data_IF_350952000821
#
_entry.id   IF_350952000821
#
_cell.length_a   1.000
_cell.length_b   1.000
_cell.length_c   1.000
_cell.angle_alpha   90.00
_cell.angle_beta   90.00
_cell.angle_gamma   90.00
#
_symmetry.space_group_name_H-M   'P 1'
#
loop_
_entity.id
_entity.type
_entity.pdbx_description
1 polymer ?
#
# COMPACT_ATOMS: atom_id res chain seq x y z
N UNK A 1 5.63 -14.53 -2.88
CA UNK A 1 3.99 -14.90 -2.17
C UNK A 1 3.74 -13.46 -1.70
N UNK A 2 2.51 -13.01 -2.28
CA UNK A 2 1.94 -11.76 -2.16
C UNK A 2 0.59 -11.85 -1.24
N UNK A 3 0.13 -10.64 -1.05
CA UNK A 3 -1.19 -10.64 -0.23
C UNK A 3 -1.57 -9.13 -0.93
N UNK A 4 -3.06 -9.63 -1.03
CA UNK A 4 -3.61 -8.09 -1.73
C UNK A 4 -4.96 -8.18 -0.66
N UNK A 5 -5.36 -6.65 -1.11
CA UNK A 5 -6.34 -6.06 0.17
C UNK A 5 -7.83 -5.82 -1.29
N UNK A 6 -8.40 -6.48 -1.16
CA UNK A 6 -9.37 -6.30 -1.84
C UNK A 6 -10.90 -6.64 -1.62
N UNK A 7 -12.22 -5.65 -2.44
CA UNK A 7 -13.25 -5.59 -1.87
C UNK A 7 -14.18 -5.26 -2.97
N UNK A 8 -15.14 -6.30 -3.23
CA UNK A 8 -16.35 -6.47 -4.51
C UNK A 8 -16.89 -4.14 -4.65
N UNK A 9 -16.23 -3.84 -5.44
CA UNK A 9 -17.32 -2.65 -5.55
C UNK A 9 -18.50 -2.29 -7.05
N UNK A 10 -18.60 -3.33 -7.23
CA UNK A 10 -19.56 -3.67 -9.16
C UNK A 10 -20.69 -4.62 -8.25
N UNK A 11 -21.72 -4.84 -7.26
CA UNK A 11 -22.38 -5.91 -7.16
C UNK A 11 -23.71 -7.17 -8.73
N UNK A 12 -23.12 -5.82 -9.41
CA UNK A 12 -23.83 -6.27 -10.79
C UNK A 12 -22.73 -7.75 -11.14
N UNK A 13 -21.33 -7.52 -11.12
CA UNK A 13 -19.97 -8.33 -11.59
C UNK A 13 -20.05 -9.16 -10.38
N UNK A 14 -20.41 -9.90 -9.73
CA UNK A 14 -20.20 -10.71 -8.89
C UNK A 14 -19.68 -12.07 -8.84
N UNK A 15 -20.81 -12.38 -10.20
CA UNK A 15 -20.05 -13.90 -11.52
C UNK A 15 -18.91 -13.32 -12.07
N UNK A 16 -18.65 -12.61 -12.77
CA UNK A 16 -17.14 -12.11 -12.72
C UNK A 16 -16.23 -12.17 -11.57
N UNK A 17 -16.69 -11.50 -10.64
CA UNK A 17 -15.41 -11.71 -9.43
C UNK A 17 -15.56 -13.29 -9.07
N UNK A 18 -16.34 -14.32 -9.03
CA UNK A 18 -16.07 -15.24 -8.32
C UNK A 18 -15.20 -16.00 -9.22
N UNK A 19 -15.53 -15.71 -10.59
CA UNK A 19 -14.44 -16.50 -11.81
C UNK A 19 -13.08 -16.17 -11.44
N UNK A 20 -12.84 -14.80 -11.46
CA UNK A 20 -11.51 -14.26 -11.20
C UNK A 20 -10.76 -14.71 -10.24
N UNK A 21 -11.09 -14.65 -9.10
CA UNK A 21 -11.27 -15.18 -7.73
C UNK A 21 -10.13 -16.71 -7.85
N UNK A 22 -11.33 -17.24 -8.40
CA UNK A 22 -10.59 -19.21 -8.74
C UNK A 22 -9.49 -18.97 -9.40
N UNK A 23 -9.54 -18.37 -10.65
CA UNK A 23 -9.06 -18.82 -11.82
C UNK A 23 -7.45 -18.40 -11.51
N UNK A 24 -7.13 -16.74 -10.91
CA UNK A 24 -6.54 -16.43 -10.85
C UNK A 24 -5.32 -16.40 -9.17
N UNK A 25 -6.00 -16.78 -8.00
CA UNK A 25 -6.24 -16.83 -6.82
C UNK A 25 -6.35 -18.39 -6.50
N UNK A 26 -6.46 -19.17 -7.28
CA UNK A 26 -6.46 -20.54 -6.83
C UNK A 26 -7.70 -21.27 -6.25
N UNK A 27 -8.42 -20.05 -5.75
CA UNK A 27 -9.49 -20.43 -4.92
C UNK A 27 -10.69 -21.49 -5.23
N UNK A 28 -11.32 -22.72 -4.55
CA UNK A 28 -12.24 -23.55 -5.23
C UNK A 28 -13.21 -22.02 -5.23
N UNK A 29 -14.39 -23.01 -6.70
CA UNK A 29 -15.32 -22.08 -6.87
C UNK A 29 -16.12 -22.25 -5.93
N UNK A 30 -16.44 -22.87 -4.58
CA UNK A 30 -17.49 -22.18 -3.48
C UNK A 30 -16.91 -21.97 -2.33
N UNK A 31 -15.42 -21.69 -2.54
CA UNK A 31 -15.08 -20.54 -1.80
C UNK A 31 -14.76 -19.43 -2.21
N UNK A 32 -14.48 -19.17 -3.69
CA UNK A 32 -14.22 -17.91 -3.86
C UNK A 32 -16.03 -17.54 -3.87
N UNK A 33 -16.87 -17.91 -4.10
CA UNK A 33 -18.11 -17.86 -3.55
C UNK A 33 -18.55 -17.30 -2.75
N UNK A 34 -18.51 -17.85 -1.35
CA UNK A 34 -18.64 -17.60 -0.30
C UNK A 34 -17.85 -16.25 0.01
N UNK A 35 -16.70 -16.43 -0.36
CA UNK A 35 -15.24 -15.10 -0.24
C UNK A 35 -16.23 -13.84 -0.66
N UNK A 36 -16.95 -13.84 -1.61
CA UNK A 36 -17.60 -12.49 -2.41
C UNK A 36 -18.87 -12.41 -1.99
N UNK A 37 -19.76 -13.36 -1.56
CA UNK A 37 -21.46 -13.10 -1.24
C UNK A 37 -20.77 -12.42 0.71
N UNK A 38 -19.96 -13.02 1.65
CA UNK A 38 -19.89 -13.37 2.63
C UNK A 38 -19.52 -12.18 2.78
N UNK A 39 -18.33 -11.42 2.73
CA UNK A 39 -16.82 -11.27 2.66
C UNK A 39 -16.87 -9.91 2.01
N UNK A 40 -16.35 -10.16 0.48
CA UNK A 40 -15.70 -8.68 0.30
C UNK A 40 -17.12 -7.99 -0.70
N UNK A 41 -18.04 -7.95 -0.17
CA UNK A 41 -19.21 -7.07 -0.64
C UNK A 41 -19.15 -6.34 0.32
N UNK A 42 -19.05 -6.34 1.73
CA UNK A 42 -19.73 -5.71 3.07
C UNK A 42 -18.04 -4.64 3.29
N UNK A 43 -16.85 -5.43 3.18
CA UNK A 43 -15.43 -4.64 3.42
C UNK A 43 -14.50 -5.33 2.94
N UNK A 44 -13.23 -4.49 2.63
CA UNK A 44 -12.27 -5.14 2.48
C UNK A 44 -11.53 -5.97 3.33
N UNK A 45 -10.85 -6.56 2.33
CA UNK A 45 -10.55 -7.99 2.97
C UNK A 45 -9.49 -8.69 2.13
N UNK A 46 -8.11 -9.58 3.15
CA UNK A 46 -6.51 -9.57 2.96
C UNK A 46 -7.35 -11.22 2.22
N UNK A 47 -6.19 -11.08 0.73
CA UNK A 47 -6.15 -12.24 0.35
C UNK A 47 -4.54 -12.90 -0.24
N UNK A 48 -3.89 -13.95 0.72
CA UNK A 48 -2.90 -13.91 0.13
C UNK A 48 -2.93 -15.23 -1.18
N UNK A 49 -1.65 -15.40 -1.72
CA UNK A 49 -1.49 -15.89 -3.18
C UNK A 49 -0.21 -15.97 -3.66
N UNK A 50 0.04 -16.57 -4.55
CA UNK A 50 1.20 -16.75 -4.99
C UNK A 50 0.99 -16.32 -6.80
N UNK A 51 1.58 -15.51 -7.30
CA UNK A 51 1.03 -14.97 -8.63
C UNK A 51 3.19 -15.01 -8.94
N UNK A 52 3.25 -15.11 -10.44
CA UNK A 52 4.42 -14.68 -10.91
C UNK A 52 4.44 -13.20 -11.91
N UNK A 53 3.03 -12.96 -12.13
CA UNK A 53 2.94 -11.66 -12.72
C UNK A 53 1.59 -11.20 -11.78
N UNK A 54 1.94 -9.78 -11.17
CA UNK A 54 1.07 -8.78 -10.10
C UNK A 54 -0.03 -8.08 -10.88
N UNK A 55 0.96 -7.20 -11.89
CA UNK A 55 0.42 -6.30 -12.42
C UNK A 55 -1.00 -7.36 -13.64
N UNK A 56 -0.82 -7.92 -13.97
CA UNK A 56 -1.46 -8.80 -14.53
C UNK A 56 -2.83 -9.27 -13.89
N UNK A 57 -2.50 -9.97 -12.78
CA UNK A 57 -3.61 -9.99 -11.78
C UNK A 57 -4.46 -9.06 -11.12
N UNK A 58 -3.66 -7.92 -10.98
CA UNK A 58 -4.76 -6.91 -10.83
C UNK A 58 -5.45 -6.27 -11.80
N UNK A 59 -5.15 -5.80 -12.98
CA UNK A 59 -5.63 -5.72 -14.04
C UNK A 59 -6.93 -6.78 -14.42
N UNK A 60 -6.79 -8.06 -14.41
CA UNK A 60 -7.92 -9.14 -14.28
C UNK A 60 -8.81 -8.93 -13.00
N UNK A 61 -8.62 -8.86 -12.06
CA UNK A 61 -9.02 -8.52 -10.60
C UNK A 61 -9.85 -7.14 -11.27
N UNK A 62 -9.64 -6.21 -11.11
CA UNK A 62 -10.32 -4.66 -11.48
C UNK A 62 -11.44 -4.76 -12.45
N UNK A 63 -11.08 -5.22 -13.62
CA UNK A 63 -11.71 -5.72 -14.59
C UNK A 63 -13.11 -6.98 -14.30
N UNK A 64 -13.03 -8.04 -13.67
CA UNK A 64 -13.82 -8.41 -12.71
C UNK A 64 -14.52 -7.56 -11.86
N UNK A 65 -14.16 -6.09 -11.54
CA UNK A 65 -15.47 -5.28 -10.80
C UNK A 65 -14.70 -5.56 -9.01
N UNK A 66 -13.76 -5.85 -9.19
CA UNK A 66 -13.03 -5.50 -7.31
C UNK A 66 -12.32 -4.60 -7.28
N UNK A 67 -12.25 -4.07 -6.41
CA UNK A 67 -11.04 -3.17 -6.40
C UNK A 67 -10.09 -3.31 -5.37
N UNK A 68 -8.95 -3.01 -5.59
CA UNK A 68 -7.62 -3.76 -4.95
C UNK A 68 -7.27 -1.86 -4.40
N UNK A 69 -6.88 -2.37 -3.16
CA UNK A 69 -6.44 -0.92 -2.24
C UNK A 69 -4.76 -1.20 -2.06
N UNK A 70 -4.40 -2.41 -1.40
CA UNK A 70 -3.30 -2.93 -1.22
C UNK A 70 -2.72 -3.98 -1.89
N UNK A 71 -0.99 -3.73 -1.83
CA UNK A 71 -0.33 -5.01 -2.32
C UNK A 71 0.78 -5.25 -1.66
N UNK A 72 1.09 -6.36 -0.91
CA UNK A 72 2.33 -6.61 0.07
C UNK A 72 3.17 -7.68 -0.68
N UNK A 73 4.37 -8.15 -1.00
CA UNK A 73 5.22 -8.74 -1.31
C UNK A 73 5.53 -9.61 0.34
N UNK A 74 4.93 -10.54 0.76
CA UNK A 74 5.36 -11.42 1.66
C UNK A 74 6.81 -12.45 1.81
N UNK A 75 7.46 -12.33 0.58
CA UNK A 75 8.88 -13.14 0.76
C UNK A 75 9.59 -12.41 0.55
N UNK A 76 9.65 -10.69 0.34
CA UNK A 76 10.50 -9.93 0.81
C UNK A 76 10.43 -8.71 2.17
N UNK A 77 11.61 -9.40 2.13
CA UNK A 77 12.22 -8.77 4.25
C UNK A 77 11.99 -7.74 3.29
N UNK A 78 11.43 -6.18 4.23
CA UNK A 78 11.68 -4.96 4.19
C UNK A 78 12.96 -4.78 4.67
N UNK A 79 13.74 -4.67 3.56
CA UNK A 79 15.36 -3.84 3.87
C UNK A 79 16.10 -3.01 3.10
N UNK A 80 17.23 -2.79 3.00
CA UNK A 80 17.59 -1.41 2.39
C UNK A 80 17.27 -1.20 1.30
N UNK A 81 17.70 -2.55 0.53
CA UNK A 81 17.57 -2.78 -0.74
C UNK A 81 16.44 -2.23 -1.71
N UNK A 82 15.34 -2.86 -0.58
CA UNK A 82 13.61 -3.03 -1.48
C UNK A 82 13.06 -1.30 -0.92
N UNK A 83 13.69 -1.05 0.58
CA UNK A 83 13.23 0.73 0.61
C UNK A 83 14.09 1.83 -0.72
N UNK A 84 15.42 1.50 -0.81
CA UNK A 84 15.75 1.85 -2.05
C UNK A 84 15.04 2.43 -3.19
N UNK A 85 14.62 1.02 -3.76
CA UNK A 85 14.07 0.48 -5.10
C UNK A 85 12.43 1.76 -4.55
N UNK A 86 11.91 1.61 -4.02
CA UNK A 86 10.03 1.80 -3.25
C UNK A 86 10.62 3.16 -3.33
N UNK A 87 11.42 3.63 -2.56
CA UNK A 87 11.00 5.21 -1.96
C UNK A 87 11.89 6.29 -2.11
N UNK A 88 13.26 5.90 -3.05
CA UNK A 88 14.20 6.74 -3.39
C UNK A 88 13.92 8.11 -4.12
N UNK A 89 12.95 7.99 -4.98
CA UNK A 89 12.49 9.61 -5.70
C UNK A 89 12.18 10.45 -4.43
N UNK A 90 11.45 10.25 -3.13
CA UNK A 90 11.34 10.95 -2.38
C UNK A 90 12.30 11.40 -1.81
N UNK A 91 13.79 11.46 -2.15
CA UNK A 91 15.07 11.97 -1.64
C UNK A 91 15.99 12.41 -3.00
N UNK A 92 16.18 11.81 -4.00
CA UNK A 92 16.68 11.49 -5.27
C UNK A 92 15.99 12.89 -6.23
N UNK A 93 14.93 13.07 -6.34
CA UNK A 93 14.27 13.41 -7.45
C UNK A 93 12.89 14.30 -6.57
N UNK A 94 12.49 14.00 -6.10
CA UNK A 94 11.21 14.42 -5.51
C UNK A 94 11.41 15.28 -4.25
N UNK A 95 12.24 15.44 -3.33
CA UNK A 95 12.18 16.15 -2.25
C UNK A 95 11.48 17.64 -2.01
N UNK A 96 11.59 18.57 -2.92
CA UNK A 96 11.07 19.65 -2.65
C UNK A 96 9.24 19.12 -2.54
N UNK A 97 8.64 18.16 -3.01
CA UNK A 97 7.49 17.85 -2.51
C UNK A 97 6.82 16.72 -1.44
N UNK A 98 8.00 16.32 -0.34
CA UNK A 98 7.98 16.13 0.42
C UNK A 98 8.21 17.27 1.77
N UNK A 99 7.65 16.82 2.95
CA UNK A 99 7.88 17.11 4.37
C UNK A 99 7.99 16.58 5.24
N UNK A 100 8.93 16.56 6.07
CA UNK A 100 9.29 15.46 7.48
C UNK A 100 8.55 16.63 8.66
N UNK A 101 7.48 15.85 9.72
CA UNK A 101 6.88 16.58 10.55
C UNK A 101 7.17 15.98 11.58
N UNK A 102 8.23 16.84 12.40
CA UNK A 102 8.62 16.10 14.27
C UNK A 102 7.49 16.25 14.98
N UNK A 103 7.56 15.12 15.53
CA UNK A 103 7.06 14.68 16.51
C UNK A 103 7.96 14.48 17.54
N UNK A 104 7.51 15.29 18.98
CA UNK A 104 8.11 14.93 20.09
C UNK A 104 7.21 13.98 20.97
N UNK A 105 7.59 12.86 21.56
CA UNK A 105 7.06 11.83 22.60
C UNK A 105 8.14 11.93 23.47
N UNK A 106 7.74 12.28 24.64
CA UNK A 106 8.75 12.52 25.54
C UNK A 106 10.23 13.02 25.21
N UNK A 107 11.01 12.23 25.33
CA UNK A 107 13.10 11.92 24.52
C UNK A 107 12.78 11.58 23.83
N UNK A 108 12.08 10.89 22.95
CA UNK A 108 11.85 10.69 21.86
C UNK A 108 11.79 11.57 20.30
N UNK A 109 12.25 11.62 19.90
CA UNK A 109 12.03 12.53 18.35
C UNK A 109 11.79 11.40 17.27
N UNK A 110 10.62 11.67 16.77
CA UNK A 110 10.22 10.86 15.30
C UNK A 110 9.51 12.11 14.37
N UNK A 111 10.09 11.70 13.09
CA UNK A 111 9.18 12.43 12.06
C UNK A 111 8.21 11.65 11.46
N UNK A 112 7.08 12.38 10.82
CA UNK A 112 6.24 11.70 9.84
C UNK A 112 6.59 11.80 8.63
N UNK A 113 6.39 11.72 7.60
CA UNK A 113 6.27 11.90 6.13
C UNK A 113 5.09 12.50 5.93
N UNK A 114 5.05 13.97 4.83
CA UNK A 114 4.29 14.30 4.22
C UNK A 114 4.50 14.74 2.60
N UNK A 115 3.60 14.30 1.55
CA UNK A 115 3.32 14.96 0.51
C UNK A 115 2.72 16.40 0.38
N UNK A 116 3.20 17.06 -0.04
CA UNK A 116 2.52 18.61 0.34
C UNK A 116 1.49 18.75 -1.11
N UNK A 117 1.72 18.17 -2.34
CA UNK A 117 0.45 18.42 -3.59
C UNK A 117 0.47 17.06 -4.28
N UNK A 118 -0.76 16.54 -4.28
CA UNK A 118 -2.11 16.31 -3.16
C UNK A 118 -1.39 16.70 -1.72
N UNK A 119 -1.85 17.13 -0.95
CA UNK A 119 -1.45 16.67 0.53
C UNK A 119 -2.07 15.68 1.13
N UNK A 120 -0.91 14.60 1.67
CA UNK A 120 -1.19 13.35 2.32
C UNK A 120 -0.15 12.70 2.75
N UNK A 121 -0.77 12.05 3.99
CA UNK A 121 0.22 11.25 4.47
C UNK A 121 1.28 10.04 4.25
N UNK A 122 2.57 9.84 4.52
CA UNK A 122 3.16 9.06 3.23
C UNK A 122 3.32 7.63 4.48
N UNK A 123 2.79 6.31 4.80
CA UNK A 123 2.41 5.61 6.10
C UNK A 123 3.82 4.85 5.79
N UNK A 124 4.82 4.70 6.18
CA UNK A 124 5.74 3.31 6.01
C UNK A 124 4.93 2.54 7.21
N UNK A 125 5.16 1.02 7.43
CA UNK A 125 4.43 0.67 8.24
C UNK A 125 5.74 0.03 9.27
N UNK A 126 7.17 -0.30 8.56
CA UNK A 126 8.37 -0.57 8.97
C UNK A 126 8.93 0.43 9.47
N UNK A 127 9.36 0.19 10.85
CA UNK A 127 10.11 1.51 11.75
C UNK A 127 11.13 1.45 11.31
N UNK A 128 11.89 0.61 10.89
CA UNK A 128 13.27 0.11 10.64
C UNK A 128 13.70 1.06 8.89
N UNK A 129 12.69 0.91 8.22
CA UNK A 129 12.76 0.84 6.65
C UNK A 129 12.31 3.23 6.95
N UNK A 130 10.75 3.59 7.70
CA UNK A 130 10.59 4.50 7.89
C UNK A 130 11.60 5.20 8.72
N UNK A 131 12.31 5.03 9.35
CA UNK A 131 13.88 5.75 10.17
C UNK A 131 14.67 5.95 9.56
N UNK A 132 15.02 4.99 7.73
CA UNK A 132 16.13 4.98 7.27
C UNK A 132 15.41 5.92 6.39
N UNK A 133 14.34 6.06 5.85
CA UNK A 133 13.57 6.76 4.58
C UNK A 133 14.32 8.44 5.42
N UNK A 134 13.15 8.32 6.29
CA UNK A 134 13.58 9.54 7.13
C UNK A 134 15.09 10.25 6.88
N UNK A 135 16.00 9.33 7.84
CA UNK A 135 17.27 9.66 7.30
C UNK A 135 18.05 10.03 6.52
N UNK A 136 17.53 9.75 4.99
CA UNK A 136 17.65 9.69 4.08
C UNK A 136 17.24 10.93 3.44
N UNK A 137 15.87 11.15 3.30
CA UNK A 137 15.49 12.56 3.55
C UNK A 137 15.89 13.54 4.29
N UNK A 138 16.18 13.36 5.48
CA UNK A 138 17.40 14.41 6.44
C UNK A 138 18.56 15.13 5.51
N UNK A 139 19.23 13.81 5.44
CA UNK A 139 20.30 13.46 4.55
C UNK A 139 20.28 14.58 3.27
N UNK A 140 19.23 14.53 2.19
CA UNK A 140 18.64 15.27 1.26
C UNK A 140 18.58 16.58 1.24
N UNK A 141 18.51 17.18 2.57
CA UNK A 141 17.75 18.20 2.62
C UNK A 141 16.33 18.38 2.73
N UNK A 142 15.42 17.61 3.11
CA UNK A 142 13.83 17.37 3.61
C UNK A 142 13.76 18.78 4.46
N UNK A 143 12.78 19.76 4.09
CA UNK A 143 12.25 20.67 4.75
C UNK A 143 11.29 19.92 5.85
N UNK A 144 11.75 20.58 7.27
CA UNK A 144 11.33 19.72 8.68
C UNK A 144 10.35 21.09 9.35
N UNK A 145 8.91 20.67 9.32
CA UNK A 145 8.05 21.31 10.01
C UNK A 145 7.74 20.85 11.24
N UNK A 146 7.48 21.35 12.44
CA UNK A 146 6.75 21.36 13.47
C UNK A 146 5.27 21.05 13.56
N UNK A 147 4.57 20.91 12.45
CA UNK A 147 2.95 21.24 12.15
C UNK A 147 2.30 20.53 10.81
N UNK A 148 1.59 19.24 10.86
CA UNK A 148 1.20 19.06 9.66
C UNK A 148 0.64 19.90 8.41
N UNK A 149 1.07 19.61 7.70
CA UNK A 149 0.20 20.20 6.47
C UNK A 149 -1.42 20.04 6.43
N UNK A 150 -2.02 21.36 7.25
CA UNK A 150 -3.28 20.98 7.50
C UNK A 150 -3.55 21.62 5.66
N UNK A 151 -4.44 21.02 4.96
CA UNK A 151 -5.35 21.18 3.99
C UNK A 151 -6.25 22.24 4.25
N UNK A 152 -6.31 23.79 3.66
CA UNK A 152 -7.27 24.67 4.10
C UNK A 152 -8.41 24.36 3.63
#
# INVERSE_FOLDING_TARGET
>A
MYQLEIKLNDKIRKTQAVRALSLHLNLSLPDAKSLVENKLIVEYTFITFESRDLDSLVDNLTSAGLHVRNVKDLNHTLDIPYAEKCFSHMWKEDINDYVLVKKKDGEKTSHNIYHKKPPGFCLIEDDLIAEYVTQKMLEAGAEVSLIPLTTP
#
